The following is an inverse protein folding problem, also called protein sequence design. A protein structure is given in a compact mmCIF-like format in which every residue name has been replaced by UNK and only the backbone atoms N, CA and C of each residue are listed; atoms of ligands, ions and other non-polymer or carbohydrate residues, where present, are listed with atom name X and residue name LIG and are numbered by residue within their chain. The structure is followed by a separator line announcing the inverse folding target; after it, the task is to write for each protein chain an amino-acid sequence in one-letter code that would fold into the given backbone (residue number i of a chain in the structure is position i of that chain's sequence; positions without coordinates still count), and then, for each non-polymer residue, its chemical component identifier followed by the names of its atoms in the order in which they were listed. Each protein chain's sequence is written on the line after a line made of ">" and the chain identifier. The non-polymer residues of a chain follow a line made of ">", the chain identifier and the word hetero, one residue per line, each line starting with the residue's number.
data_IF_137855897979
#
_entry.id   IF_137855897979
#
_cell.length_a   1.000
_cell.length_b   1.000
_cell.length_c   1.000
_cell.angle_alpha   90.00
_cell.angle_beta   90.00
_cell.angle_gamma   90.00
#
_symmetry.space_group_name_H-M   'P 1'
#
loop_
_entity.id
_entity.type
_entity.pdbx_description
1 polymer ?
#
# COMPACT_ATOMS: atom_id res chain seq x y z
N UNK A 1 -2.80 17.07 13.43
CA UNK A 1 -2.73 17.07 11.65
C UNK A 1 -2.59 15.72 11.26
N UNK A 2 -4.08 15.63 10.13
CA UNK A 2 -3.66 14.49 9.47
C UNK A 2 -3.28 13.81 8.67
N UNK A 3 -2.69 12.44 8.34
CA UNK A 3 -2.22 11.62 7.34
C UNK A 3 -2.26 12.63 5.99
N UNK A 4 -3.33 13.26 5.35
CA UNK A 4 -3.22 13.98 4.43
C UNK A 4 -2.68 15.60 4.20
N UNK A 5 -2.52 16.01 5.61
CA UNK A 5 -1.70 17.69 5.68
C UNK A 5 -0.10 16.78 5.90
N UNK A 6 -0.06 15.77 6.17
CA UNK A 6 1.40 15.47 6.44
C UNK A 6 2.07 15.17 5.55
N UNK A 7 1.26 14.23 4.00
CA UNK A 7 2.34 14.11 2.73
C UNK A 7 1.94 15.40 1.97
N UNK A 8 0.84 16.28 2.23
CA UNK A 8 0.74 17.15 1.24
C UNK A 8 2.12 18.24 0.65
N UNK A 9 1.92 17.73 -0.90
CA UNK A 9 3.27 18.77 -1.79
C UNK A 9 4.53 18.34 -1.24
N UNK A 10 4.81 17.08 -0.37
CA UNK A 10 5.90 16.35 -0.63
C UNK A 10 6.43 15.26 -1.36
N UNK A 11 7.47 14.16 -0.78
CA UNK A 11 7.80 12.93 -1.26
C UNK A 11 7.51 12.36 -0.76
N UNK A 12 6.77 10.91 -1.35
CA UNK A 12 6.65 9.45 -0.57
C UNK A 12 8.27 8.72 -1.24
N UNK A 13 8.35 8.27 -0.85
CA UNK A 13 9.87 7.36 -1.01
C UNK A 13 9.47 5.91 -0.82
N UNK A 14 9.82 4.81 -1.98
CA UNK A 14 9.26 3.16 -2.19
C UNK A 14 10.62 3.19 -1.13
N UNK A 15 10.71 2.13 -0.06
CA UNK A 15 11.57 1.74 0.35
C UNK A 15 10.70 -0.27 0.34
N UNK A 16 11.19 -0.71 -1.06
CA UNK A 16 11.13 -1.91 -1.08
C UNK A 16 12.16 -2.91 -1.52
N UNK A 17 12.19 -4.00 -1.03
CA UNK A 17 12.75 -5.65 -2.19
C UNK A 17 12.20 -6.53 -1.63
N UNK A 18 12.04 -7.27 -3.03
CA UNK A 18 11.68 -8.66 -3.21
C UNK A 18 12.73 -9.79 -2.62
N UNK A 19 12.04 -10.87 -2.09
CA UNK A 19 12.94 -11.86 -1.84
C UNK A 19 14.33 -12.19 -3.07
N UNK A 20 14.12 -12.45 -4.10
CA UNK A 20 15.24 -12.47 -4.94
C UNK A 20 16.34 -11.16 -5.34
N UNK A 21 15.42 -9.83 -4.69
CA UNK A 21 16.45 -9.26 -4.53
C UNK A 21 17.73 -8.51 -3.70
N UNK A 22 18.91 -8.17 -3.90
CA UNK A 22 19.75 -7.85 -3.16
C UNK A 22 19.86 -7.22 -1.90
N UNK A 23 18.75 -6.52 -2.09
CA UNK A 23 18.94 -5.45 -0.42
C UNK A 23 17.87 -5.85 0.36
N UNK A 24 17.13 -7.04 -0.09
CA UNK A 24 15.60 -7.84 0.75
C UNK A 24 16.03 -8.28 2.13
N UNK A 25 15.78 -7.59 3.00
CA UNK A 25 15.95 -7.43 4.50
C UNK A 25 15.19 -6.03 4.90
N UNK A 26 14.15 -6.23 6.27
CA UNK A 26 13.36 -5.92 6.98
C UNK A 26 14.45 -4.28 8.14
N UNK A 27 15.70 -4.62 7.85
CA UNK A 27 16.41 -4.12 8.43
C UNK A 27 17.19 -3.00 7.76
N UNK A 28 17.20 -3.43 6.37
CA UNK A 28 17.77 -2.54 5.30
C UNK A 28 16.88 -1.71 4.87
N UNK A 29 15.54 -2.08 5.34
CA UNK A 29 14.27 -1.15 4.34
C UNK A 29 14.13 -0.30 5.41
N UNK A 30 14.36 -0.42 6.81
CA UNK A 30 14.05 0.60 7.88
C UNK A 30 15.35 1.70 7.35
N UNK A 31 16.51 1.66 7.82
CA UNK A 31 17.65 2.10 7.38
C UNK A 31 17.28 3.03 6.11
N UNK A 32 16.97 2.01 5.11
CA UNK A 32 16.42 3.05 3.81
C UNK A 32 15.44 4.16 4.16
N UNK A 33 14.53 3.60 4.66
CA UNK A 33 13.13 4.78 5.69
C UNK A 33 13.94 6.12 6.22
N UNK A 34 15.01 5.62 7.01
CA UNK A 34 15.97 6.27 7.78
C UNK A 34 16.23 7.70 6.63
N UNK A 35 17.14 7.20 5.86
CA UNK A 35 17.42 8.08 4.52
C UNK A 35 17.11 8.91 4.16
N UNK A 36 15.99 8.62 3.40
CA UNK A 36 15.14 8.67 2.86
C UNK A 36 13.99 10.19 3.91
N UNK A 37 14.16 9.93 5.00
CA UNK A 37 13.15 10.64 6.28
C UNK A 37 14.63 11.72 6.49
N UNK A 38 15.65 11.58 6.20
CA UNK A 38 16.66 12.50 6.48
C UNK A 38 16.71 13.46 4.96
N UNK A 39 16.80 13.10 4.18
CA UNK A 39 16.54 13.33 2.17
C UNK A 39 15.15 14.67 2.84
N UNK A 40 14.55 14.69 3.41
CA UNK A 40 13.34 15.50 3.53
C UNK A 40 12.17 14.53 3.01
N UNK A 41 11.85 13.23 2.79
CA UNK A 41 10.79 13.00 2.49
C UNK A 41 9.42 12.76 3.60
N UNK A 42 8.17 13.10 3.45
CA UNK A 42 6.85 13.40 4.41
C UNK A 42 6.42 11.55 4.16
N UNK A 43 6.61 10.68 3.45
CA UNK A 43 6.00 9.35 4.08
C UNK A 43 7.14 8.21 3.27
N UNK A 44 6.81 7.26 3.87
CA UNK A 44 7.46 5.91 2.81
C UNK A 44 6.34 4.75 2.26
N UNK A 45 6.57 3.97 1.21
CA UNK A 45 5.68 3.14 0.68
C UNK A 45 6.73 1.87 0.75
N UNK A 46 5.95 0.84 1.73
CA UNK A 46 6.19 -0.34 2.15
C UNK A 46 6.01 -1.50 2.17
N UNK A 47 6.20 -2.58 1.70
CA UNK A 47 6.02 -4.06 0.97
C UNK A 47 6.03 -4.76 2.37
N UNK A 48 4.83 -5.53 2.84
CA UNK A 48 5.15 -6.73 3.55
C UNK A 48 4.69 -5.93 5.39
N UNK A 49 3.71 -6.72 5.70
CA UNK A 49 3.88 -6.09 7.52
C UNK A 49 5.06 -6.14 8.27
N UNK A 50 5.94 -7.00 7.97
CA UNK A 50 7.39 -7.07 8.71
C UNK A 50 8.13 -5.82 8.40
N UNK A 51 8.17 -5.19 7.53
CA UNK A 51 8.81 -3.79 6.85
C UNK A 51 8.17 -2.76 7.51
N UNK A 52 6.95 -3.12 6.84
CA UNK A 52 5.94 -1.92 7.68
C UNK A 52 6.17 -1.75 9.46
N UNK A 53 6.14 -2.66 9.66
CA UNK A 53 6.31 -2.86 11.41
C UNK A 53 7.96 -2.07 11.47
N UNK A 54 9.36 -2.59 10.72
CA UNK A 54 10.19 -2.25 11.23
C UNK A 54 10.89 -0.64 11.01
N UNK A 55 9.91 -0.42 9.67
CA UNK A 55 9.73 1.35 9.07
C UNK A 55 9.30 2.11 10.21
N UNK A 56 8.34 1.85 10.73
CA UNK A 56 7.62 2.28 11.70
C UNK A 56 8.38 2.75 13.22
N UNK A 57 8.92 1.32 13.36
CA UNK A 57 10.23 1.10 14.45
C UNK A 57 11.03 2.83 14.32
N UNK A 58 11.58 2.96 13.31
CA UNK A 58 13.01 3.65 12.36
C UNK A 58 12.82 5.08 12.54
N UNK A 59 11.62 5.58 11.95
CA UNK A 59 10.94 6.57 11.40
C UNK A 59 9.79 6.96 11.94
N UNK A 60 9.12 7.86 12.29
CA UNK A 60 7.76 8.90 12.38
C UNK A 60 7.01 9.53 11.57
N UNK A 61 7.30 8.91 10.24
CA UNK A 61 6.62 9.18 9.15
C UNK A 61 5.21 8.31 8.79
N UNK A 62 4.40 8.79 7.69
CA UNK A 62 3.25 8.01 7.87
C UNK A 62 3.92 7.00 6.73
N UNK A 63 3.18 5.67 6.40
CA UNK A 63 3.24 4.24 5.82
C UNK A 63 2.07 4.36 4.88
N UNK A 64 2.56 3.95 3.90
CA UNK A 64 1.68 3.18 2.63
C UNK A 64 2.38 1.99 2.79
N UNK A 65 1.15 0.88 3.47
CA UNK A 65 1.83 -0.21 3.49
C UNK A 65 0.70 -1.19 2.11
N UNK A 66 1.69 -1.86 1.50
CA UNK A 66 1.09 -2.96 0.89
C UNK A 66 1.66 -4.19 1.04
N UNK A 67 0.65 -5.52 0.10
CA UNK A 67 1.80 -6.60 0.14
C UNK A 67 1.76 -7.57 -1.15
N UNK A 68 2.72 -7.38 -1.41
CA UNK A 68 2.92 -8.24 -3.30
C UNK A 68 3.10 -9.32 -2.74
N UNK A 69 2.41 -10.61 -3.44
CA UNK A 69 2.42 -12.03 -3.31
C UNK A 69 1.31 -11.94 -5.02
N UNK A 70 2.42 -13.04 -5.76
CA UNK A 70 2.10 -13.74 -7.09
C UNK A 70 0.98 -15.30 -6.76
N UNK A 71 -0.03 -14.43 -7.15
CA UNK A 71 -0.66 -16.19 -7.72
C UNK A 71 -1.18 -16.09 -9.31
N UNK A 72 -0.80 -17.73 -9.55
CA UNK A 72 -0.61 -17.95 -10.85
C UNK A 72 -1.64 -17.80 -11.39
N UNK A 73 -2.79 -17.58 -11.37
CA UNK A 73 -4.08 -17.18 -12.02
C UNK A 73 -4.71 -15.61 -12.12
N UNK A 74 -3.48 -14.90 -11.94
CA UNK A 74 -4.42 -13.75 -11.65
C UNK A 74 -3.07 -12.75 -12.05
N UNK A 75 -2.97 -11.82 -12.74
CA UNK A 75 -2.14 -10.28 -13.11
C UNK A 75 -1.55 -9.81 -11.48
N UNK A 76 -2.61 -9.25 -10.60
CA UNK A 76 -2.85 -8.52 -9.68
C UNK A 76 -2.19 -9.54 -8.71
N UNK A 77 -0.87 -8.47 -8.29
CA UNK A 77 -0.16 -8.85 -7.00
C UNK A 77 0.34 -8.42 -6.02
N UNK A 78 -0.44 -6.92 -6.28
CA UNK A 78 -0.26 -5.45 -5.08
C UNK A 78 -1.51 -5.40 -4.01
N UNK A 79 -1.39 -6.11 -3.10
CA UNK A 79 -2.86 -6.54 -2.09
C UNK A 79 -3.29 -6.86 -2.82
N UNK A 80 -3.44 -8.36 -2.88
CA UNK A 80 -4.49 -8.85 -4.37
C UNK A 80 -5.86 -9.44 -3.69
N UNK A 81 -5.49 -9.79 -2.10
CA UNK A 81 -6.68 -10.31 -1.60
C UNK A 81 -6.95 -9.80 -0.09
N UNK A 82 -8.16 -10.27 0.15
CA UNK A 82 -8.71 -9.80 1.78
C UNK A 82 -7.51 -10.33 2.63
N UNK A 83 -6.94 -11.92 2.56
CA UNK A 83 -5.91 -11.93 3.18
C UNK A 83 -4.67 -11.10 3.39
N UNK A 84 -3.60 -10.71 2.44
CA UNK A 84 -3.22 -9.75 2.43
C UNK A 84 -3.41 -8.17 3.02
N UNK A 85 -4.33 -7.81 2.74
CA UNK A 85 -5.11 -6.34 3.89
C UNK A 85 -5.16 -7.04 4.78
N UNK A 86 -5.46 -8.48 5.24
CA UNK A 86 -5.82 -8.37 6.75
C UNK A 86 -4.63 -8.61 7.33
N UNK A 87 -3.61 -9.41 6.79
CA UNK A 87 -2.19 -9.13 7.13
C UNK A 87 -1.47 -7.56 7.69
N UNK A 88 -1.49 -6.83 6.15
CA UNK A 88 -0.67 -5.33 6.73
C UNK A 88 -1.55 -4.70 7.73
N UNK A 89 -2.75 -4.65 8.20
CA UNK A 89 -3.64 -4.03 9.70
C UNK A 89 -2.95 -4.58 10.67
N UNK A 90 -1.99 -5.84 11.09
CA UNK A 90 -1.30 -6.04 11.81
C UNK A 90 -0.33 -5.38 12.30
N UNK A 91 0.37 -4.89 10.87
CA UNK A 91 1.58 -3.86 10.76
C UNK A 91 1.12 -2.34 11.37
N UNK A 92 -0.36 -2.23 11.50
CA UNK A 92 -0.45 -0.62 11.68
C UNK A 92 -0.24 0.40 10.86
N UNK A 93 -0.23 0.34 9.47
CA UNK A 93 0.23 1.28 8.27
C UNK A 93 -0.50 2.09 8.19
N UNK A 94 -0.72 3.50 8.05
CA UNK A 94 -1.23 4.83 8.26
C UNK A 94 -2.48 4.89 6.55
N UNK A 95 -2.04 3.94 5.25
CA UNK A 95 -2.75 3.94 4.49
C UNK A 95 -2.25 2.78 3.56
N UNK A 96 -3.44 2.06 3.34
CA UNK A 96 -3.36 0.93 2.21
C UNK A 96 -3.19 0.70 1.12
N UNK A 97 -2.70 0.28 0.26
CA UNK A 97 -2.01 0.64 -1.29
C UNK A 97 -2.94 -1.31 -1.53
N UNK A 98 -3.92 -0.72 -2.82
CA UNK A 98 -4.19 -2.38 -3.75
C UNK A 98 -4.42 -1.72 -4.75
N UNK A 99 -4.12 -2.88 -5.89
CA UNK A 99 -4.72 -3.06 -7.30
C UNK A 99 -5.86 -2.59 -7.11
N UNK A 100 -6.30 -1.24 -8.23
CA UNK A 100 -7.95 -1.29 -8.49
C UNK A 100 -7.61 -0.94 -10.02
N UNK A 101 -7.05 -1.70 -10.71
CA UNK A 101 -7.01 -2.15 -12.35
C UNK A 101 -8.26 -2.59 -12.32
N UNK A 102 -9.08 -3.07 -13.81
CA UNK A 102 -9.78 -3.76 -13.88
C UNK A 102 -9.55 -5.49 -13.89
N UNK A 103 -8.28 -5.76 -13.78
CA UNK A 103 -7.72 -6.93 -13.57
C UNK A 103 -8.52 -7.63 -12.78
N UNK A 104 -8.86 -9.18 -12.92
CA UNK A 104 -9.27 -10.13 -12.12
C UNK A 104 -8.35 -10.67 -11.15
N UNK A 105 -9.08 -10.40 -9.79
CA UNK A 105 -8.45 -10.69 -8.41
C UNK A 105 -8.33 -12.53 -8.69
N UNK A 106 -7.26 -12.83 -7.63
CA UNK A 106 -7.19 -14.79 -7.35
C UNK A 106 -8.41 -15.17 -7.67
N UNK A 107 -9.63 -14.76 -7.22
CA UNK A 107 -10.81 -15.34 -6.45
C UNK A 107 -11.73 -15.09 -7.86
N UNK A 108 -11.71 -14.23 -8.72
CA UNK A 108 -12.08 -13.96 -9.62
C UNK A 108 -13.02 -12.81 -9.70
N UNK A 109 -13.03 -12.06 -8.59
CA UNK A 109 -13.92 -10.51 -8.13
C UNK A 109 -12.80 -9.67 -9.33
N UNK A 110 -13.84 -8.71 -9.27
CA UNK A 110 -13.45 -7.24 -10.09
C UNK A 110 -13.52 -5.93 -8.83
N UNK A 111 -12.78 -5.14 -9.08
CA UNK A 111 -12.29 -4.22 -8.07
C UNK A 111 -13.45 -3.83 -7.48
N UNK A 112 -14.71 -3.46 -8.01
CA UNK A 112 -15.97 -3.29 -8.13
C UNK A 112 -16.64 -3.99 -6.85
N UNK A 113 -16.83 -5.50 -6.93
CA UNK A 113 -17.07 -6.42 -5.67
C UNK A 113 -16.19 -6.66 -5.20
N UNK A 114 -15.01 -6.59 -5.05
CA UNK A 114 -14.17 -6.44 -4.10
C UNK A 114 -13.59 -5.50 -2.97
N UNK A 115 -13.87 -3.93 -3.34
CA UNK A 115 -13.46 -2.75 -2.41
C UNK A 115 -14.36 -2.23 -1.55
N UNK A 116 -15.92 -2.92 -1.85
CA UNK A 116 -16.96 -2.73 -0.84
C UNK A 116 -16.70 -3.58 0.15
N UNK A 117 -16.36 -4.78 0.43
CA UNK A 117 -16.24 -5.61 0.92
C UNK A 117 -14.80 -5.31 2.05
N UNK A 118 -13.97 -4.41 1.39
CA UNK A 118 -12.78 -4.09 1.94
C UNK A 118 -13.04 -2.88 3.07
N UNK A 119 -14.08 -2.21 2.36
CA UNK A 119 -14.28 -0.67 3.07
C UNK A 119 -15.42 -1.03 4.45
N UNK A 120 -16.08 -2.43 3.72
CA UNK A 120 -16.83 -2.41 5.12
C UNK A 120 -16.47 -2.75 6.14
N UNK A 121 -15.22 -4.16 5.92
CA UNK A 121 -14.22 -4.82 7.20
C UNK A 121 -13.69 -3.18 7.60
N UNK A 122 -13.07 -2.67 7.06
CA UNK A 122 -12.58 -1.58 7.94
C UNK A 122 -12.90 -0.31 7.13
N UNK A 123 -13.67 0.91 7.78
CA UNK A 123 -14.53 1.56 7.53
C UNK A 123 -13.80 2.83 7.13
N UNK A 124 -12.84 3.18 8.95
CA UNK A 124 -12.00 3.81 8.81
C UNK A 124 -10.64 4.39 8.31
N UNK A 125 -10.08 3.27 7.61
CA UNK A 125 -8.83 3.03 6.94
C UNK A 125 -8.99 3.88 5.97
N UNK A 126 -7.50 4.90 5.90
CA UNK A 126 -7.45 5.12 4.52
C UNK A 126 -6.79 4.23 3.01
N UNK A 127 -7.67 4.43 2.25
CA UNK A 127 -7.03 3.07 1.26
C UNK A 127 -6.50 4.16 -0.01
N UNK A 128 -5.29 3.99 -0.60
CA UNK A 128 -4.61 4.26 -2.01
C UNK A 128 -5.11 3.19 -3.42
N UNK A 129 -6.00 3.65 -4.16
CA UNK A 129 -5.99 2.63 -5.06
C UNK A 129 -4.64 3.38 -6.43
N UNK A 130 -3.82 1.64 -6.53
CA UNK A 130 -3.01 1.92 -7.58
C UNK A 130 -3.47 1.54 -8.50
N UNK A 131 -3.59 2.53 -9.87
CA UNK A 131 -4.17 2.60 -11.25
C UNK A 131 -3.36 2.37 -12.43
N UNK A 132 -4.01 1.77 -13.70
CA UNK A 132 -2.93 1.75 -14.84
C UNK A 132 -3.38 2.63 -15.86
N UNK A 133 -4.71 3.54 -15.90
CA UNK A 133 -5.19 4.30 -16.64
C UNK A 133 -6.17 5.17 -16.00
N UNK A 134 -6.49 6.39 -16.87
CA UNK A 134 -7.52 7.53 -16.33
C UNK A 134 -8.58 6.56 -15.96
N UNK A 135 -9.23 5.61 -16.58
CA UNK A 135 -10.07 4.96 -16.51
C UNK A 135 -10.40 4.06 -14.89
N UNK A 136 -9.86 3.71 -14.59
CA UNK A 136 -9.19 3.34 -13.33
C UNK A 136 -9.54 4.06 -11.79
N UNK A 137 -8.91 5.23 -12.43
CA UNK A 137 -8.87 6.15 -11.23
C UNK A 137 -10.29 6.96 -11.29
N UNK A 138 -11.11 7.21 -11.94
CA UNK A 138 -12.09 7.71 -12.06
C UNK A 138 -13.14 6.58 -11.34
N UNK A 139 -12.86 4.78 -11.97
CA UNK A 139 -13.61 4.01 -11.12
C UNK A 139 -13.01 3.66 -9.65
N UNK A 140 -11.93 3.78 -8.92
CA UNK A 140 -11.64 3.92 -7.56
C UNK A 140 -11.82 5.33 -7.11
N UNK A 141 -12.57 6.59 -7.74
CA UNK A 141 -12.99 7.59 -7.27
C UNK A 141 -14.64 7.21 -6.92
N UNK A 142 -15.18 6.84 -7.75
CA UNK A 142 -16.39 6.33 -7.42
C UNK A 142 -16.81 5.27 -6.48
N UNK A 143 -15.93 4.04 -6.20
CA UNK A 143 -15.85 3.17 -5.54
C UNK A 143 -15.37 3.51 -4.23
N UNK A 144 -14.94 4.71 -3.59
CA UNK A 144 -14.42 5.51 -2.40
C UNK A 144 -13.27 5.15 -1.93
N UNK A 145 -12.43 5.20 -2.79
CA UNK A 145 -11.05 5.50 -2.50
C UNK A 145 -10.71 6.87 -2.15
N UNK A 146 -9.33 7.26 -0.75
CA UNK A 146 -9.24 8.17 -0.44
C UNK A 146 -8.50 8.57 -1.34
N UNK A 147 -7.30 8.01 -2.11
CA UNK A 147 -6.11 8.56 -2.96
C UNK A 147 -6.09 7.33 -3.97
N UNK A 148 -5.89 8.02 -4.93
CA UNK A 148 -5.68 7.80 -6.40
C UNK A 148 -4.33 8.18 -6.80
N UNK A 149 -3.62 6.86 -7.61
CA UNK A 149 -2.27 6.88 -7.86
C UNK A 149 -2.02 6.06 -9.00
#
# INVERSE_FOLDING_TARGET
>A
MNVFDKIKGGLIVSCQALETEPLYSSKIMARMAFAAKEGGAVGIRANTPEDIIAIKKEVDLPVIGLYKVDYDNSEIYITPTMKEIDAIMTAAPDIIALDATNRKRPDGSTIETFFPEVRKKYPDMIFMADCASYEDGMRAQKLGFDIVG
#
